data_IF_047282594116
#
_entry.id   IF_047282594116
#
_cell.length_a   1.000
_cell.length_b   1.000
_cell.length_c   1.000
_cell.angle_alpha   90.00
_cell.angle_beta   90.00
_cell.angle_gamma   90.00
#
_symmetry.space_group_name_H-M   'P 1'
#
loop_
_entity.id
_entity.type
_entity.pdbx_description
1 polymer ?
#
# COMPACT_ATOMS: atom_id res chain seq x y z
N UNK A 1 -18.57 15.03 -2.43
CA UNK A 1 -17.10 15.36 -2.87
C UNK A 1 -16.09 14.53 -3.22
N UNK A 2 -14.89 15.00 -4.01
CA UNK A 2 -14.26 14.06 -5.04
C UNK A 2 -13.58 13.13 -3.46
N UNK A 3 -13.70 11.74 -3.02
CA UNK A 3 -12.72 11.60 -2.38
C UNK A 3 -11.43 11.20 -3.56
N UNK A 4 -10.60 11.69 -3.66
CA UNK A 4 -9.27 11.75 -3.84
C UNK A 4 -9.07 10.25 -4.34
N UNK A 5 -9.33 10.00 -5.46
CA UNK A 5 -8.56 9.11 -6.45
C UNK A 5 -6.97 8.94 -6.05
N UNK A 6 -6.46 8.13 -5.63
CA UNK A 6 -4.62 8.07 -5.33
C UNK A 6 -4.48 6.84 -6.22
N UNK A 7 -3.49 7.02 -7.24
CA UNK A 7 -2.52 6.65 -7.89
C UNK A 7 -1.83 5.75 -7.07
N UNK A 8 -1.40 4.52 -7.08
CA UNK A 8 -0.49 3.20 -6.70
C UNK A 8 0.90 3.17 -7.52
N UNK A 9 2.21 2.71 -6.94
CA UNK A 9 2.92 3.24 -8.07
C UNK A 9 4.55 2.20 -7.44
N UNK A 10 4.07 2.68 -6.46
CA UNK A 10 5.57 1.51 -5.63
C UNK A 10 5.35 0.16 -5.19
N UNK A 11 6.12 -0.40 -5.08
CA UNK A 11 5.77 -1.63 -4.11
C UNK A 11 7.25 -1.86 -2.70
N UNK A 12 6.83 -2.02 -1.95
CA UNK A 12 6.99 -1.96 -0.42
C UNK A 12 6.97 -3.71 0.57
N UNK A 13 8.06 -3.63 1.21
CA UNK A 13 8.53 -4.93 2.42
C UNK A 13 7.65 -4.37 3.64
N UNK A 14 6.49 -4.82 4.01
CA UNK A 14 6.02 -4.55 5.78
C UNK A 14 6.84 -5.84 6.68
N UNK A 15 7.18 -5.31 7.60
CA UNK A 15 7.40 -6.15 8.61
C UNK A 15 6.67 -6.22 9.70
N UNK A 16 5.65 -6.64 10.03
CA UNK A 16 4.71 -6.90 11.16
C UNK A 16 5.01 -6.85 12.57
N UNK A 17 4.15 -6.82 13.46
CA UNK A 17 4.79 -6.95 14.97
C UNK A 17 5.63 -7.87 15.21
N UNK A 18 4.37 -9.38 14.97
CA UNK A 18 5.39 -10.48 15.01
C UNK A 18 6.44 -10.88 14.18
N UNK A 19 6.67 -9.98 13.38
CA UNK A 19 8.19 -10.28 12.51
C UNK A 19 8.15 -10.90 11.21
N UNK A 20 6.71 -11.29 11.46
CA UNK A 20 6.49 -11.43 9.86
C UNK A 20 6.11 -10.73 8.45
N UNK A 21 6.75 -10.58 6.95
CA UNK A 21 6.67 -9.75 6.37
C UNK A 21 5.71 -10.04 5.02
N UNK A 22 4.99 -8.96 4.62
CA UNK A 22 4.35 -9.50 3.09
C UNK A 22 4.83 -8.00 2.57
N UNK A 23 4.51 -8.43 1.38
CA UNK A 23 4.80 -7.25 0.28
C UNK A 23 3.00 -6.23 0.29
N UNK A 24 3.38 -4.90 0.21
CA UNK A 24 2.46 -4.14 -0.03
C UNK A 24 2.42 -3.07 -1.44
N UNK A 25 1.01 -2.94 -2.22
CA UNK A 25 1.62 -2.26 -3.48
C UNK A 25 1.08 -1.13 -3.31
N UNK A 26 1.43 0.26 -2.82
CA UNK A 26 1.49 1.39 -2.53
C UNK A 26 1.51 2.49 -3.54
N UNK A 27 1.57 4.04 -2.27
CA UNK A 27 2.14 5.28 -2.99
C UNK A 27 3.02 5.54 -2.41
N UNK A 28 3.81 7.33 -2.44
CA UNK A 28 4.27 7.82 -1.69
C UNK A 28 3.85 8.17 -0.40
N UNK A 29 2.44 8.73 -0.51
CA UNK A 29 1.70 9.00 0.83
C UNK A 29 1.67 7.78 1.53
N UNK A 30 1.53 6.59 1.24
CA UNK A 30 0.71 5.33 2.03
C UNK A 30 2.31 4.81 2.65
N UNK A 31 3.66 4.98 1.98
CA UNK A 31 4.25 4.84 2.80
C UNK A 31 4.85 5.52 3.76
N UNK A 32 4.50 6.68 3.67
CA UNK A 32 5.28 7.88 4.89
C UNK A 32 3.94 7.39 5.67
N UNK A 33 2.90 6.71 5.45
CA UNK A 33 1.59 6.56 6.43
C UNK A 33 2.60 5.20 7.48
N UNK A 34 3.14 4.41 6.72
CA UNK A 34 3.81 2.84 7.29
C UNK A 34 4.95 3.49 7.92
N UNK A 35 5.66 4.56 7.60
CA UNK A 35 7.02 4.95 8.15
C UNK A 35 6.61 5.81 9.76
N UNK A 36 5.35 6.21 9.55
CA UNK A 36 4.77 6.61 10.90
C UNK A 36 4.43 5.34 11.79
N UNK A 37 3.78 4.42 11.31
CA UNK A 37 3.52 3.24 11.87
C UNK A 37 4.56 2.43 12.51
N UNK A 38 5.77 2.89 11.77
CA UNK A 38 7.00 1.94 12.59
C UNK A 38 7.09 2.53 13.87
N UNK A 39 7.11 4.30 13.22
CA UNK A 39 7.77 5.18 14.68
C UNK A 39 7.15 5.33 15.49
N UNK A 40 5.61 4.50 15.75
CA UNK A 40 4.21 4.33 16.57
C UNK A 40 4.45 3.14 17.11
N UNK A 41 5.43 2.23 16.78
CA UNK A 41 5.75 0.60 17.16
C UNK A 41 4.17 0.24 16.56
N UNK A 42 3.44 0.24 15.76
CA UNK A 42 2.48 -0.33 15.05
C UNK A 42 2.75 -1.57 13.98
N UNK A 43 3.83 -1.36 13.56
CA UNK A 43 5.10 -2.41 12.47
C UNK A 43 6.32 -2.33 12.83
N UNK A 44 6.80 -3.03 12.54
CA UNK A 44 8.44 -3.25 12.90
C UNK A 44 9.42 -2.24 11.74
N UNK A 45 8.96 -2.43 10.81
CA UNK A 45 9.55 -1.86 9.38
C UNK A 45 8.41 -1.49 8.20
N UNK A 46 9.14 -0.90 7.50
CA UNK A 46 8.59 -0.81 6.54
C UNK A 46 10.26 -0.71 5.47
N UNK A 47 10.05 -0.72 3.71
CA UNK A 47 11.30 -0.35 2.98
C UNK A 47 10.52 -0.58 1.98
N UNK A 48 10.93 0.21 0.46
CA UNK A 48 10.52 0.36 -0.43
C UNK A 48 11.26 -0.63 -1.46
N UNK A 49 10.68 -1.39 -2.51
CA UNK A 49 11.51 -2.36 -3.12
C UNK A 49 11.50 -1.63 -4.17
N UNK A 50 10.59 -1.16 -5.16
CA UNK A 50 10.42 -1.01 -6.64
C UNK A 50 9.84 0.55 -6.47
N UNK A 51 10.20 1.45 -7.14
CA UNK A 51 9.13 2.53 -7.51
C UNK A 51 9.17 2.72 -8.84
N UNK A 52 8.03 3.83 -9.33
CA UNK A 52 7.41 3.57 -10.58
C UNK A 52 7.57 2.64 -11.42
N UNK A 53 6.26 2.04 -10.76
CA UNK A 53 6.04 0.63 -11.77
C UNK A 53 5.27 0.87 -12.51
N UNK A 54 4.90 0.10 -13.82
CA UNK A 54 4.30 0.16 -15.05
C UNK A 54 2.78 0.05 -14.38
N UNK A 55 1.92 1.04 -15.43
CA UNK A 55 0.45 1.39 -15.16
C UNK A 55 0.20 0.24 -15.96
N UNK A 56 0.54 -0.96 -15.34
CA UNK A 56 -0.93 -2.50 -15.81
C UNK A 56 -2.21 -2.36 -15.69
N UNK A 57 -2.96 -3.14 -16.83
CA UNK A 57 -4.20 -3.58 -16.08
C UNK A 57 -4.65 -4.46 -14.90
N UNK A 58 -3.43 -4.95 -14.52
CA UNK A 58 -3.53 -5.54 -13.19
C UNK A 58 -3.61 -4.53 -11.68
N UNK A 59 -2.93 -3.51 -11.85
CA UNK A 59 -2.22 -2.58 -11.13
C UNK A 59 -3.74 -1.43 -11.60
N UNK A 60 -4.58 -1.01 -12.37
CA UNK A 60 -5.46 -0.73 -12.28
C UNK A 60 -6.47 -1.32 -11.43
N UNK A 61 -6.73 -2.66 -11.83
CA UNK A 61 -7.51 -3.34 -11.12
C UNK A 61 -7.35 -3.65 -9.23
N UNK A 62 -6.12 -3.59 -8.91
CA UNK A 62 -6.21 -3.64 -7.85
C UNK A 62 -6.65 -2.42 -7.60
N UNK A 63 -5.47 -0.70 -7.37
CA UNK A 63 -5.62 0.19 -7.08
C UNK A 63 -7.69 1.03 -7.23
N UNK A 64 -8.13 0.60 -7.98
CA UNK A 64 -9.55 -0.07 -7.86
C UNK A 64 -10.16 0.10 -6.76
N UNK A 65 -9.68 -1.32 -6.41
CA UNK A 65 -10.03 -2.06 -5.27
C UNK A 65 -9.80 -1.50 -3.56
N UNK A 66 -8.79 -0.70 -4.14
CA UNK A 66 -8.10 -0.09 -2.76
C UNK A 66 -8.29 0.90 -2.41
N UNK A 67 -8.65 1.73 -3.71
CA UNK A 67 -9.32 3.37 -3.46
C UNK A 67 -11.22 3.30 -2.96
N UNK A 68 -11.73 2.44 -3.49
CA UNK A 68 -13.28 1.77 -2.86
C UNK A 68 -13.11 1.26 -1.59
N UNK A 69 -12.16 0.55 -1.31
CA UNK A 69 -12.04 0.05 0.13
C UNK A 69 -11.91 0.60 1.02
N UNK A 70 -10.71 1.24 0.95
CA UNK A 70 -9.82 1.80 1.81
C UNK A 70 -9.65 3.52 2.11
N UNK A 71 -9.84 3.89 2.82
CA UNK A 71 -9.12 5.15 3.36
C UNK A 71 -8.22 5.56 3.44
N UNK A 72 -7.50 6.24 2.38
CA UNK A 72 -6.36 6.26 2.10
C UNK A 72 -5.90 7.66 2.38
N UNK A 73 -4.78 7.58 3.32
CA UNK A 73 -4.86 9.09 4.03
C UNK A 73 -3.49 9.47 3.45
N UNK A 74 -3.58 10.95 3.47
CA UNK A 74 -2.94 11.72 2.78
C UNK A 74 -1.68 11.93 3.89
N UNK A 75 0.20 12.23 3.54
CA UNK A 75 0.66 13.69 4.35
C UNK A 75 0.50 14.89 3.90
N UNK A 76 -0.45 15.53 2.62
CA UNK A 76 -0.90 16.72 2.97
C UNK A 76 -1.81 17.25 3.84
N UNK A 77 -2.61 16.24 4.32
CA UNK A 77 -3.67 16.31 5.56
C UNK A 77 -2.95 15.88 7.08
N UNK A 78 -3.01 17.09 7.37
CA UNK A 78 -2.69 17.05 8.98
C UNK A 78 -3.39 16.47 10.20
N UNK A 79 -4.52 15.60 9.67
CA UNK A 79 -5.21 14.77 10.66
C UNK A 79 -4.49 13.45 10.22
N UNK A 80 -4.35 12.96 9.27
CA UNK A 80 -3.60 12.13 8.55
C UNK A 80 -2.40 11.77 9.02
N UNK A 81 -1.53 12.64 9.09
CA UNK A 81 -0.21 12.13 9.59
C UNK A 81 0.31 12.68 11.00
N UNK A 82 -0.73 13.40 11.83
CA UNK A 82 -0.93 13.81 13.05
C UNK A 82 -1.23 12.32 13.78
N UNK A 83 -1.94 11.70 13.32
CA UNK A 83 -2.74 10.60 13.72
C UNK A 83 -2.96 9.33 12.86
N UNK A 84 -2.17 8.96 12.25
CA UNK A 84 -1.74 7.70 11.37
C UNK A 84 -2.45 6.65 11.77
N UNK A 85 -3.65 5.82 11.05
CA UNK A 85 -4.44 4.36 11.38
C UNK A 85 -3.54 3.19 10.13
N UNK A 86 -2.86 2.36 10.91
CA UNK A 86 -2.17 1.69 10.60
C UNK A 86 -2.66 0.51 9.81
N UNK A 87 -3.10 -0.12 9.14
CA UNK A 87 -4.44 -1.24 8.41
C UNK A 87 -3.58 -1.32 7.11
N UNK A 88 -3.52 -2.95 7.69
CA UNK A 88 -2.74 -4.05 6.55
C UNK A 88 -4.00 -4.13 5.41
N UNK A 89 -4.24 -3.62 3.88
CA UNK A 89 -4.75 -4.16 3.17
C UNK A 89 -5.36 -5.86 2.92
N UNK A 90 -6.63 -6.04 2.81
CA UNK A 90 -6.87 -7.43 2.33
C UNK A 90 -6.60 -7.66 0.79
N UNK A 91 -6.23 -8.99 0.63
CA UNK A 91 -5.96 -9.33 -0.44
C UNK A 91 -7.30 -10.16 -1.01
N UNK A 92 -8.47 -10.12 -1.42
CA UNK A 92 -9.74 -11.04 -1.39
C UNK A 92 -9.29 -11.77 -2.73
N UNK A 93 -9.56 -13.24 -2.26
CA UNK A 93 -9.40 -14.37 -3.75
C UNK A 93 -9.97 -13.59 -4.90
N UNK A 94 -9.74 -14.33 -5.87
CA UNK A 94 -10.69 -13.52 -7.05
C UNK A 94 -9.03 -12.83 -7.67
N UNK A 95 -9.89 -11.87 -8.23
CA UNK A 95 -9.24 -10.81 -9.21
C UNK A 95 -8.37 -9.90 -8.83
N UNK A 96 -8.92 -9.34 -7.39
CA UNK A 96 -7.85 -8.75 -6.72
C UNK A 96 -6.69 -9.43 -6.26
N UNK A 97 -6.72 -10.61 -5.98
CA UNK A 97 -5.24 -11.60 -5.41
C UNK A 97 -4.75 -11.44 -6.48
N UNK A 98 -5.56 -12.31 -7.46
CA UNK A 98 -4.52 -12.63 -9.17
C UNK A 98 -4.31 -11.11 -9.45
N UNK A 99 -4.68 -9.31 -9.35
CA UNK A 99 -3.89 -8.63 -9.75
C UNK A 99 -2.80 -8.27 -9.26
N UNK A 100 -3.17 -8.51 -7.98
CA UNK A 100 -2.34 -7.83 -6.98
C UNK A 100 -0.48 -9.02 -7.28
N UNK A 101 -0.33 -10.11 -7.24
CA UNK A 101 0.03 -11.41 -7.94
C UNK A 101 0.63 -10.86 -8.99
N UNK A 102 -0.05 -10.85 -10.15
CA UNK A 102 0.17 -10.12 -11.53
C UNK A 102 1.29 -8.69 -10.95
N UNK A 103 1.18 -7.91 -10.51
CA UNK A 103 2.26 -7.00 -10.60
C UNK A 103 3.07 -6.97 -9.77
N UNK A 104 3.33 -7.80 -8.52
CA UNK A 104 4.54 -8.58 -7.72
C UNK A 104 5.32 -9.12 -9.00
N UNK A 105 4.41 -10.35 -9.67
CA UNK A 105 5.46 -10.84 -10.82
C UNK A 105 6.00 -10.53 -11.64
N UNK A 106 5.10 -8.93 -12.00
CA UNK A 106 5.86 -8.41 -13.29
C UNK A 106 6.92 -7.56 -13.30
N UNK A 107 6.86 -7.27 -11.48
CA UNK A 107 8.25 -6.28 -10.97
C UNK A 107 9.26 -7.32 -10.33
N UNK A 108 8.93 -8.71 -10.79
CA UNK A 108 10.10 -9.62 -10.14
C UNK A 108 10.08 -9.68 -8.22
N UNK A 109 9.27 -9.40 -8.19
CA UNK A 109 9.22 -9.64 -6.15
C UNK A 109 8.05 -10.44 -6.11
N UNK A 110 8.66 -11.73 -5.09
CA UNK A 110 7.78 -13.01 -4.96
C UNK A 110 8.87 -14.03 -4.57
#
# INVERSE_FOLDING_TARGET
MNDQYEQLDLIEEVTRKDGSKYFEISNIDQNGIAELAVDRGDIKGVRILQLNIPRTKALITYEEYINKTYHLQSLMKEADWKNPQWVEWEKPKGKVLDAYKMVLKANRIG
#
